data_IF_326425053935
#
_entry.id   IF_326425053935
#
_cell.length_a   1.000
_cell.length_b   1.000
_cell.length_c   1.000
_cell.angle_alpha   90.00
_cell.angle_beta   90.00
_cell.angle_gamma   90.00
#
_symmetry.space_group_name_H-M   'P 1'
#
loop_
_entity.id
_entity.type
_entity.pdbx_description
1 polymer ?
#
# COMPACT_ATOMS: atom_id res chain seq x y z
N UNK A 1 9.53 3.07 -12.95
CA UNK A 1 8.81 4.20 -13.21
C UNK A 1 7.83 4.29 -13.93
N UNK A 2 7.67 4.27 -15.15
CA UNK A 2 6.18 4.29 -15.63
C UNK A 2 5.30 3.24 -15.34
N UNK A 3 5.54 2.34 -14.63
CA UNK A 3 3.98 1.24 -14.02
C UNK A 3 3.67 2.57 -12.86
N UNK A 4 5.07 2.28 -12.13
CA UNK A 4 4.17 3.00 -10.53
C UNK A 4 3.75 4.74 -11.35
N UNK A 5 3.84 5.55 -12.00
CA UNK A 5 3.52 6.63 -12.56
C UNK A 5 2.30 6.30 -13.05
N UNK A 6 1.88 5.17 -13.72
CA UNK A 6 0.38 4.92 -14.14
C UNK A 6 -0.77 5.03 -13.35
N UNK A 7 -0.23 4.04 -12.43
CA UNK A 7 -1.06 3.73 -11.10
C UNK A 7 -1.17 5.02 -10.29
N UNK A 8 -0.05 5.72 -10.63
CA UNK A 8 -0.50 7.33 -10.03
C UNK A 8 -1.49 8.01 -10.57
N UNK A 9 -1.11 7.97 -11.75
CA UNK A 9 -1.80 9.12 -12.62
C UNK A 9 -3.26 8.52 -12.46
N UNK A 10 -3.95 7.46 -12.90
CA UNK A 10 -4.78 6.78 -12.90
C UNK A 10 -5.39 7.02 -11.69
N UNK A 11 -4.80 6.98 -11.03
CA UNK A 11 -5.89 7.60 -9.20
C UNK A 11 -6.05 8.78 -9.08
N UNK A 12 -5.66 9.76 -9.91
CA UNK A 12 -6.07 11.54 -9.04
C UNK A 12 -5.77 12.05 -10.29
N UNK A 13 -7.02 13.23 -10.73
CA UNK A 13 -7.16 14.49 -11.66
C UNK A 13 -6.24 15.23 -11.73
N UNK A 14 -5.24 15.52 -10.31
CA UNK A 14 -4.40 16.53 -10.68
C UNK A 14 -3.52 16.23 -11.30
N UNK A 15 -2.37 16.86 -11.80
CA UNK A 15 -1.10 16.96 -13.01
C UNK A 15 -0.52 16.27 -12.19
N UNK A 16 0.66 15.18 -12.15
CA UNK A 16 1.40 14.70 -12.22
C UNK A 16 2.69 15.00 -12.98
N UNK A 17 4.18 15.04 -12.25
CA UNK A 17 5.47 15.25 -12.91
C UNK A 17 5.81 14.53 -12.61
N UNK A 18 6.41 13.21 -13.08
CA UNK A 18 7.38 12.69 -12.82
C UNK A 18 9.16 12.49 -12.73
N UNK A 19 9.85 11.74 -12.08
CA UNK A 19 10.81 12.02 -12.17
C UNK A 19 11.37 10.74 -13.11
N UNK A 20 12.25 11.14 -14.38
CA UNK A 20 13.00 10.85 -15.41
C UNK A 20 13.83 10.27 -15.44
N UNK A 21 14.77 10.69 -14.03
CA UNK A 21 16.14 10.09 -14.14
C UNK A 21 16.72 10.99 -15.03
N UNK A 22 18.33 10.24 -16.03
CA UNK A 22 18.55 10.35 -16.87
C UNK A 22 18.07 10.02 -18.67
N UNK A 23 16.69 9.54 -18.34
CA UNK A 23 16.50 9.09 -19.48
C UNK A 23 16.53 7.65 -20.25
N UNK A 24 17.46 7.13 -19.07
CA UNK A 24 17.65 5.60 -19.39
C UNK A 24 18.54 5.41 -20.90
N UNK A 25 19.13 6.42 -21.31
CA UNK A 25 20.06 6.35 -22.05
C UNK A 25 20.66 7.24 -22.67
N UNK A 26 20.36 6.74 -24.07
CA UNK A 26 21.06 8.07 -25.14
C UNK A 26 19.77 8.52 -25.51
N UNK A 27 19.75 9.47 -26.41
CA UNK A 27 18.83 10.39 -26.92
C UNK A 27 17.22 10.09 -27.09
N UNK A 28 17.91 8.17 -27.93
CA UNK A 28 16.37 7.42 -28.14
C UNK A 28 15.82 6.92 -27.44
N UNK A 29 16.84 6.40 -26.51
CA UNK A 29 15.68 6.08 -24.87
C UNK A 29 15.32 7.59 -24.64
N UNK A 30 15.37 8.36 -24.52
CA UNK A 30 15.27 9.77 -24.11
C UNK A 30 13.53 9.93 -25.14
N UNK A 31 13.45 9.59 -26.09
CA UNK A 31 12.36 9.22 -26.81
C UNK A 31 11.11 8.65 -26.27
N UNK A 32 11.77 7.05 -26.07
CA UNK A 32 11.15 5.85 -25.66
C UNK A 32 10.44 6.69 -24.57
N UNK A 33 11.21 7.07 -23.49
CA UNK A 33 10.75 7.58 -22.36
C UNK A 33 9.44 8.53 -22.30
N UNK A 34 9.73 9.92 -22.75
CA UNK A 34 9.14 10.65 -23.56
C UNK A 34 7.43 10.06 -23.68
N UNK A 35 7.57 9.53 -24.22
CA UNK A 35 6.37 8.27 -24.95
C UNK A 35 5.63 7.64 -23.38
N UNK A 36 6.68 7.00 -23.04
CA UNK A 36 6.23 6.23 -22.06
C UNK A 36 5.71 6.89 -21.12
N UNK A 37 6.09 8.25 -20.85
CA UNK A 37 5.22 9.22 -19.67
C UNK A 37 4.02 10.04 -20.19
N UNK A 38 3.76 10.16 -21.39
CA UNK A 38 2.72 10.18 -21.74
C UNK A 38 1.87 9.37 -22.08
N UNK A 39 1.97 7.93 -22.60
CA UNK A 39 0.76 7.08 -22.14
C UNK A 39 0.84 6.42 -20.90
N UNK A 40 1.65 6.93 -19.77
CA UNK A 40 0.95 6.76 -18.21
C UNK A 40 0.53 7.84 -17.86
N UNK A 41 0.03 9.03 -18.53
CA UNK A 41 -0.78 10.00 -18.48
C UNK A 41 -0.18 10.99 -17.26
N UNK A 42 1.25 11.21 -17.49
CA UNK A 42 1.93 12.57 -16.90
C UNK A 42 1.49 13.56 -17.31
N UNK A 43 1.65 14.47 -16.70
CA UNK A 43 1.65 16.28 -16.95
C UNK A 43 3.02 16.61 -17.23
N UNK A 44 3.99 16.15 -16.53
CA UNK A 44 5.30 16.66 -16.90
C UNK A 44 6.12 15.43 -16.51
N UNK A 45 7.63 16.12 -17.12
CA UNK A 45 8.93 14.83 -16.48
C UNK A 45 9.92 15.59 -16.11
N UNK A 46 10.69 15.36 -14.90
CA UNK A 46 11.97 15.47 -14.97
C UNK A 46 12.93 14.86 -15.51
N UNK A 47 13.87 15.79 -16.34
CA UNK A 47 14.57 14.98 -17.09
C UNK A 47 16.04 16.08 -16.43
N UNK A 48 17.03 15.03 -16.15
CA UNK A 48 18.66 15.28 -15.41
C UNK A 48 19.91 15.09 -15.92
N UNK A 49 20.83 15.57 -16.34
CA UNK A 49 22.11 15.93 -17.30
C UNK A 49 23.15 14.64 -16.08
N UNK A 50 22.93 14.18 -15.51
CA UNK A 50 23.73 13.03 -14.65
C UNK A 50 24.18 11.93 -15.98
N UNK A 51 25.46 11.78 -15.62
CA UNK A 51 25.56 10.32 -16.14
C UNK A 51 25.22 9.03 -15.73
N UNK A 52 25.24 7.65 -16.49
CA UNK A 52 24.57 6.73 -15.63
C UNK A 52 25.73 6.33 -15.31
N UNK A 53 25.63 5.13 -13.87
CA UNK A 53 24.55 5.23 -12.87
C UNK A 53 24.41 6.68 -12.58
N UNK A 54 23.18 6.69 -12.38
CA UNK A 54 22.95 8.87 -11.57
C UNK A 54 23.13 8.39 -10.09
N UNK A 55 23.56 9.43 -9.21
CA UNK A 55 23.71 9.78 -7.76
C UNK A 55 22.37 10.70 -7.15
N UNK A 56 21.83 10.50 -6.29
CA UNK A 56 21.12 11.49 -5.57
C UNK A 56 21.32 12.96 -5.15
N UNK A 57 20.61 14.10 -5.60
CA UNK A 57 21.11 15.27 -5.71
C UNK A 57 21.93 16.16 -4.78
N UNK A 58 21.62 15.14 -3.91
CA UNK A 58 21.82 15.71 -2.17
C UNK A 58 23.91 15.14 -1.92
N UNK A 59 24.17 13.62 -2.76
CA UNK A 59 25.45 13.17 -2.07
C UNK A 59 26.68 13.63 -3.02
N UNK A 60 27.68 13.24 -2.50
CA UNK A 60 28.93 13.45 -2.98
C UNK A 60 29.69 12.94 -4.36
N UNK A 61 30.15 13.27 -5.36
CA UNK A 61 30.64 12.27 -6.45
C UNK A 61 29.72 12.65 -7.70
N UNK A 62 28.97 13.81 -7.50
CA UNK A 62 27.84 13.38 -9.23
C UNK A 62 28.86 13.83 -10.37
N UNK A 63 28.50 13.61 -11.48
CA UNK A 63 28.98 13.88 -12.71
C UNK A 63 28.29 14.03 -13.50
N UNK A 64 28.10 14.65 -14.33
CA UNK A 64 27.00 15.02 -15.59
C UNK A 64 27.65 15.01 -16.92
N UNK A 65 26.96 14.74 -17.88
CA UNK A 65 27.71 14.17 -19.24
C UNK A 65 28.01 15.71 -19.79
N UNK A 66 28.66 15.51 -21.42
CA UNK A 66 28.83 17.12 -21.96
C UNK A 66 27.88 17.88 -22.27
N UNK A 67 28.26 19.12 -22.30
CA UNK A 67 27.58 19.98 -22.84
C UNK A 67 26.38 19.70 -24.01
N UNK A 68 27.29 18.92 -24.95
CA UNK A 68 26.64 18.78 -26.25
C UNK A 68 25.55 17.47 -26.22
N UNK A 69 25.93 16.15 -25.31
CA UNK A 69 24.85 15.77 -25.08
C UNK A 69 24.02 15.96 -24.00
N UNK A 70 24.35 16.88 -22.75
CA UNK A 70 22.89 16.99 -22.49
C UNK A 70 22.15 17.82 -23.19
N UNK A 71 22.26 19.16 -23.99
CA UNK A 71 21.37 19.59 -24.81
C UNK A 71 20.83 18.60 -26.23
N UNK A 72 21.74 17.57 -26.32
CA UNK A 72 20.32 16.50 -27.34
C UNK A 72 19.53 15.67 -26.64
N UNK A 73 19.75 15.24 -25.59
CA UNK A 73 19.08 15.14 -24.45
C UNK A 73 17.78 15.50 -24.39
N UNK A 74 17.78 17.07 -24.09
CA UNK A 74 16.58 18.12 -23.98
C UNK A 74 15.79 17.92 -25.44
N UNK A 75 16.63 17.94 -26.28
CA UNK A 75 16.27 17.97 -27.87
C UNK A 75 15.21 17.46 -28.01
N UNK A 76 16.22 16.02 -27.72
CA UNK A 76 15.29 14.29 -28.00
C UNK A 76 14.14 14.60 -27.50
N UNK A 77 13.77 15.11 -25.96
CA UNK A 77 12.59 15.22 -25.08
C UNK A 77 11.44 15.75 -26.16
N UNK A 78 11.86 17.39 -26.26
CA UNK A 78 11.02 18.01 -27.28
C UNK A 78 10.45 17.16 -28.29
N UNK A 79 11.16 17.15 -29.08
CA UNK A 79 11.27 16.37 -30.42
C UNK A 79 9.92 14.79 -30.06
N UNK A 80 10.59 14.35 -29.13
CA UNK A 80 9.38 12.86 -29.19
C UNK A 80 7.42 13.85 -28.17
N UNK A 81 7.82 14.76 -27.76
CA UNK A 81 6.45 15.45 -27.40
C UNK A 81 5.96 16.00 -28.74
N UNK A 82 6.47 16.94 -29.59
CA UNK A 82 6.24 17.30 -30.83
C UNK A 82 5.57 16.33 -31.41
N UNK A 83 6.19 15.62 -32.04
CA UNK A 83 5.70 14.13 -32.77
C UNK A 83 4.64 13.65 -32.54
N UNK A 84 4.42 13.51 -30.93
CA UNK A 84 3.44 13.07 -30.15
C UNK A 84 1.89 13.73 -29.83
N UNK A 85 2.14 15.18 -30.86
CA UNK A 85 1.17 15.74 -30.47
C UNK A 85 0.71 16.24 -29.13
N UNK A 86 1.35 15.59 -27.82
CA UNK A 86 1.17 15.64 -26.27
C UNK A 86 2.05 17.11 -26.16
N UNK A 87 1.11 17.44 -25.21
CA UNK A 87 1.36 18.96 -23.96
C UNK A 87 2.46 18.63 -23.15
N UNK A 88 3.00 17.71 -22.73
CA UNK A 88 3.69 17.14 -21.86
C UNK A 88 4.73 18.35 -21.47
N UNK A 89 5.10 18.71 -20.18
CA UNK A 89 5.80 19.39 -19.73
C UNK A 89 7.41 19.08 -19.76
N UNK A 90 8.22 19.33 -20.07
CA UNK A 90 9.44 19.36 -20.13
C UNK A 90 10.54 20.14 -18.80
N UNK A 91 10.61 19.54 -17.45
CA UNK A 91 11.15 19.92 -16.88
C UNK A 91 12.98 19.79 -16.94
N UNK A 92 13.53 20.68 -17.28
CA UNK A 92 14.81 20.46 -17.46
C UNK A 92 15.77 20.53 -16.37
N UNK A 93 16.47 19.50 -15.83
CA UNK A 93 17.18 19.56 -14.25
C UNK A 93 18.66 19.63 -14.70
N UNK A 94 19.47 20.22 -14.06
CA UNK A 94 20.98 20.44 -13.87
C UNK A 94 21.78 19.96 -12.30
N UNK A 95 22.67 19.20 -12.66
CA UNK A 95 23.14 18.92 -11.33
C UNK A 95 24.46 18.70 -11.43
N UNK A 96 25.03 19.91 -12.13
CA UNK A 96 26.06 20.49 -12.61
C UNK A 96 26.76 21.44 -11.26
N UNK A 97 25.53 21.59 -10.76
CA UNK A 97 26.33 22.32 -9.67
C UNK A 97 27.32 22.27 -8.98
N UNK A 98 26.69 21.07 -8.16
CA UNK A 98 27.81 20.31 -7.33
C UNK A 98 28.83 19.47 -8.46
N UNK A 99 28.13 19.05 -9.30
CA UNK A 99 29.23 17.96 -10.10
C UNK A 99 30.53 19.46 -10.30
N UNK A 100 30.06 20.32 -10.90
CA UNK A 100 31.61 21.15 -11.48
C UNK A 100 31.08 22.73 -11.33
N UNK A 101 30.05 23.24 -11.24
CA UNK A 101 30.36 24.92 -10.61
C UNK A 101 28.90 25.42 -10.99
N UNK A 102 28.90 26.79 -10.23
CA UNK A 102 27.47 27.04 -10.07
C UNK A 102 27.07 27.86 -11.58
N UNK A 103 28.13 28.40 -12.50
CA UNK A 103 28.49 29.06 -13.62
C UNK A 103 27.94 28.03 -14.63
N UNK A 104 28.60 27.29 -14.53
CA UNK A 104 28.79 26.15 -15.50
C UNK A 104 26.71 25.21 -15.40
N UNK A 105 26.47 25.20 -14.02
CA UNK A 105 24.88 25.16 -14.12
C UNK A 105 24.18 26.34 -14.65
N UNK A 106 24.04 27.65 -14.71
CA UNK A 106 23.30 28.44 -14.94
C UNK A 106 23.88 28.53 -16.67
N UNK A 107 25.24 28.59 -17.05
CA UNK A 107 25.26 28.05 -18.53
C UNK A 107 24.03 26.64 -18.93
N UNK A 108 24.31 25.76 -18.73
CA UNK A 108 23.38 24.94 -19.04
C UNK A 108 21.76 24.88 -19.01
N UNK A 109 21.29 25.87 -17.95
CA UNK A 109 19.76 25.91 -17.52
C UNK A 109 19.31 26.82 -18.88
N UNK A 110 20.39 28.46 -19.34
CA UNK A 110 19.90 29.26 -20.12
C UNK A 110 20.14 28.32 -21.58
N UNK A 111 20.98 27.24 -21.73
CA UNK A 111 20.79 26.11 -23.03
C UNK A 111 20.02 25.02 -23.22
N UNK A 112 19.24 24.73 -22.00
CA UNK A 112 18.02 23.93 -21.65
C UNK A 112 17.12 25.14 -22.39
N UNK A 113 17.05 25.88 -21.85
CA UNK A 113 15.74 26.99 -21.82
C UNK A 113 15.83 27.33 -23.68
N UNK A 114 17.27 27.57 -24.64
CA UNK A 114 17.48 27.73 -25.81
C UNK A 114 16.91 25.87 -26.52
N UNK A 115 17.28 25.30 -26.34
CA UNK A 115 16.39 23.88 -26.10
C UNK A 115 14.98 23.81 -26.62
N UNK A 116 14.31 24.24 -25.59
CA UNK A 116 12.69 24.11 -25.87
C UNK A 116 12.27 23.49 -24.28
N UNK A 117 13.23 23.84 -23.46
CA UNK A 117 12.84 22.92 -22.37
C UNK A 117 11.85 24.29 -21.69
N UNK A 118 10.49 23.49 -21.38
CA UNK A 118 9.60 24.57 -20.42
C UNK A 118 9.89 24.85 -19.31
N UNK A 119 10.46 24.38 -18.41
CA UNK A 119 10.49 24.48 -17.03
C UNK A 119 12.20 24.20 -16.59
N UNK A 120 12.86 24.92 -15.77
CA UNK A 120 14.04 24.97 -15.32
C UNK A 120 14.26 24.16 -14.08
N UNK A 121 15.35 23.67 -13.76
CA UNK A 121 15.70 23.02 -12.36
C UNK A 121 17.42 23.17 -12.11
N UNK A 122 17.67 23.98 -11.42
CA UNK A 122 19.34 23.68 -10.60
C UNK A 122 19.21 23.02 -9.47
N UNK A 123 19.60 22.01 -9.12
CA UNK A 123 19.37 21.23 -8.07
C UNK A 123 20.49 21.07 -7.10
N UNK A 124 20.73 21.57 -5.65
CA UNK A 124 20.86 21.65 -4.53
C UNK A 124 21.76 22.99 -4.46
N UNK A 125 21.33 24.14 -4.90
CA UNK A 125 21.78 25.51 -4.87
C UNK A 125 22.06 26.24 -3.46
N UNK A 126 23.31 26.21 -3.16
CA UNK A 126 23.69 26.55 -2.06
C UNK A 126 23.47 27.68 -0.99
N UNK A 127 22.42 28.94 -1.50
CA UNK A 127 22.62 30.15 -1.05
C UNK A 127 21.01 30.51 -1.60
N UNK A 128 20.76 31.65 -1.10
CA UNK A 128 19.41 32.39 -1.36
C UNK A 128 20.02 33.39 -2.98
N UNK A 129 20.83 33.61 -2.59
CA UNK A 129 22.04 34.80 -3.56
C UNK A 129 21.87 33.82 -5.14
N UNK A 130 22.02 32.93 -5.17
CA UNK A 130 22.28 31.79 -5.86
C UNK A 130 21.21 31.21 -6.76
N UNK A 131 20.02 31.39 -5.63
CA UNK A 131 18.59 30.91 -6.34
C UNK A 131 18.28 32.40 -7.07
N UNK A 132 18.27 33.57 -6.60
CA UNK A 132 17.82 34.92 -7.10
C UNK A 132 18.73 34.75 -8.43
N UNK A 133 20.20 34.90 -8.79
CA UNK A 133 20.89 34.75 -9.93
C UNK A 133 20.49 33.24 -10.24
N UNK A 134 19.63 32.32 -10.59
CA UNK A 134 19.23 30.95 -11.24
C UNK A 134 17.89 31.83 -11.51
N UNK A 135 17.29 32.47 -10.76
CA UNK A 135 15.63 32.89 -11.04
C UNK A 135 15.82 34.21 -12.59
N UNK A 136 16.81 34.55 -12.50
CA UNK A 136 17.49 35.77 -13.33
C UNK A 136 17.36 35.26 -14.52
N UNK A 137 17.71 34.18 -14.94
CA UNK A 137 18.13 33.35 -16.19
C UNK A 137 16.86 32.78 -16.89
N UNK A 138 17.07 33.43 -18.21
CA UNK A 138 15.49 32.53 -19.07
C UNK A 138 14.28 33.47 -18.38
N UNK A 139 14.44 34.81 -17.57
CA UNK A 139 13.13 35.20 -17.24
C UNK A 139 11.63 34.75 -17.11
N UNK A 140 11.55 34.40 -18.80
CA UNK A 140 10.79 33.68 -19.51
C UNK A 140 9.75 32.23 -19.28
N UNK A 141 10.95 31.71 -18.50
CA UNK A 141 10.88 30.16 -18.29
C UNK A 141 10.71 29.92 -17.10
N UNK A 142 9.79 29.12 -16.57
CA UNK A 142 9.58 28.88 -15.38
C UNK A 142 10.78 28.47 -14.17
N UNK A 143 10.90 28.46 -13.19
CA UNK A 143 11.97 27.69 -12.19
C UNK A 143 11.06 26.80 -11.32
N UNK A 144 11.73 25.99 -10.96
CA UNK A 144 11.73 24.80 -9.75
C UNK A 144 12.43 24.80 -8.76
N UNK A 145 12.21 24.63 -7.73
CA UNK A 145 12.63 24.50 -6.60
C UNK A 145 12.57 22.89 -5.85
N UNK A 146 13.35 22.66 -5.37
CA UNK A 146 13.56 21.16 -4.51
C UNK A 146 13.66 21.70 -3.38
N UNK A 147 12.78 21.15 -2.27
CA UNK A 147 12.58 21.34 -0.51
C UNK A 147 12.96 20.29 -0.04
N UNK A 148 14.43 20.04 0.36
CA UNK A 148 14.43 18.77 1.09
C UNK A 148 14.74 18.91 2.35
N UNK A 149 13.59 18.76 2.94
CA UNK A 149 13.46 18.59 4.92
C UNK A 149 14.21 17.82 5.15
N UNK A 150 15.09 18.27 5.85
CA UNK A 150 15.92 16.61 6.84
C UNK A 150 17.45 17.05 6.57
N UNK A 151 18.05 18.18 6.03
CA UNK A 151 19.37 18.33 5.90
C UNK A 151 20.42 18.59 4.51
N UNK A 152 19.58 18.95 3.37
CA UNK A 152 19.93 19.25 2.26
C UNK A 152 20.76 20.64 1.85
N UNK A 153 21.58 20.19 0.74
CA UNK A 153 22.23 21.98 0.42
C UNK A 153 21.78 22.78 0.72
N UNK A 154 20.66 22.95 -0.13
CA UNK A 154 19.39 24.10 -0.31
C UNK A 154 18.84 24.91 0.79
N UNK A 155 19.19 25.95 0.48
CA UNK A 155 18.26 26.87 2.41
C UNK A 155 16.91 26.27 2.15
N UNK A 156 15.92 25.49 3.29
CA UNK A 156 14.47 25.88 3.25
C UNK A 156 13.78 26.57 3.18
N UNK A 157 13.10 27.35 1.82
CA UNK A 157 12.48 28.58 2.14
C UNK A 157 10.90 28.02 2.04
N UNK A 158 9.86 28.85 2.94
CA UNK A 158 8.28 28.88 2.27
C UNK A 158 8.21 29.16 1.10
N UNK A 159 7.11 28.56 0.68
CA UNK A 159 6.32 29.08 -0.81
C UNK A 159 6.86 30.87 -1.24
N UNK A 160 5.99 31.57 -0.02
CA UNK A 160 6.14 32.75 -0.31
C UNK A 160 7.68 32.98 -0.71
N UNK A 161 8.74 32.77 0.00
CA UNK A 161 9.83 33.85 -0.07
C UNK A 161 10.54 33.25 -1.55
N UNK A 162 9.78 31.79 -1.60
CA UNK A 162 10.06 30.98 -3.01
C UNK A 162 9.85 32.16 -4.10
N UNK A 163 8.38 32.30 -3.76
CA UNK A 163 7.74 33.12 -4.86
C UNK A 163 8.54 34.63 -5.57
N UNK A 164 9.06 35.24 -4.22
CA UNK A 164 9.17 36.36 -4.76
C UNK A 164 10.83 36.51 -4.69
N UNK A 165 11.31 35.38 -4.63
CA UNK A 165 12.75 34.88 -5.58
C UNK A 165 12.48 34.58 -6.92
N UNK A 166 11.44 34.24 -7.63
CA UNK A 166 11.00 34.02 -9.06
C UNK A 166 10.34 33.11 -9.12
N UNK A 167 10.62 31.68 -8.60
CA UNK A 167 9.87 30.12 -8.53
C UNK A 167 8.67 30.25 -8.83
N UNK A 168 8.13 28.91 -9.77
CA UNK A 168 6.69 28.92 -10.03
C UNK A 168 6.70 27.61 -9.52
N UNK A 169 7.55 26.74 -9.52
CA UNK A 169 7.14 25.34 -8.67
C UNK A 169 7.90 24.53 -7.40
N UNK A 170 7.57 24.09 -6.56
CA UNK A 170 8.45 23.31 -6.10
C UNK A 170 7.88 22.09 -5.30
N UNK A 171 9.02 21.48 -5.72
CA UNK A 171 8.75 20.06 -5.02
C UNK A 171 9.19 19.94 -3.54
N UNK A 172 8.51 19.11 -2.82
CA UNK A 172 8.84 18.38 -1.48
C UNK A 172 8.82 17.11 -1.43
N UNK A 173 9.88 16.39 -1.93
CA UNK A 173 10.34 15.03 -2.20
C UNK A 173 10.34 13.50 -1.60
N UNK A 174 10.30 14.44 0.06
CA UNK A 174 11.10 13.23 1.55
C UNK A 174 9.84 13.07 1.98
N UNK A 175 8.98 14.66 1.98
CA UNK A 175 8.15 14.67 3.36
C UNK A 175 7.35 13.48 3.29
N UNK A 176 6.46 13.35 2.01
CA UNK A 176 5.59 12.43 2.58
C UNK A 176 5.95 11.12 3.03
N UNK A 177 7.67 10.71 2.48
CA UNK A 177 8.06 9.20 2.83
C UNK A 177 8.63 9.26 3.97
N UNK A 178 8.87 10.65 4.87
CA UNK A 178 9.54 10.48 5.92
C UNK A 178 8.42 10.58 7.35
N UNK A 179 7.25 11.05 7.02
CA UNK A 179 6.24 11.14 7.82
C UNK A 179 5.82 9.58 7.81
N UNK A 180 5.63 9.19 6.69
CA UNK A 180 4.99 7.69 6.71
C UNK A 180 6.25 6.63 6.92
N UNK A 181 7.75 6.87 7.63
CA UNK A 181 8.59 6.15 8.21
C UNK A 181 7.98 6.11 9.42
N UNK A 182 8.36 7.15 9.49
CA UNK A 182 7.99 7.48 11.49
C UNK A 182 6.81 6.95 11.80
N UNK A 183 5.56 7.13 11.23
CA UNK A 183 4.45 6.49 11.35
C UNK A 183 4.31 4.73 11.46
N UNK A 184 5.27 4.23 10.36
CA UNK A 184 5.27 3.14 10.36
C UNK A 184 5.40 2.37 11.67
N UNK A 185 6.87 3.02 11.68
CA UNK A 185 8.50 3.05 12.88
C UNK A 185 7.28 2.85 14.33
N UNK A 186 6.82 3.94 14.68
CA UNK A 186 5.61 4.18 15.60
C UNK A 186 4.59 2.86 16.06
N UNK A 187 4.35 2.83 14.66
CA UNK A 187 3.23 1.41 14.69
C UNK A 187 4.02 0.24 15.31
N UNK A 188 4.92 -0.29 14.81
CA UNK A 188 5.77 -1.39 14.75
C UNK A 188 6.36 -1.86 15.92
N UNK A 189 6.77 -0.41 16.93
CA UNK A 189 7.36 -0.35 17.92
C UNK A 189 6.26 -0.77 18.89
N UNK A 190 4.68 -0.08 18.55
CA UNK A 190 3.36 -0.53 19.49
C UNK A 190 3.03 -2.13 19.33
N UNK A 191 2.90 -2.62 18.28
CA UNK A 191 2.89 -3.82 18.34
C UNK A 191 3.63 -4.38 18.99
N UNK A 192 5.22 -4.20 18.72
CA UNK A 192 6.25 -5.25 19.45
C UNK A 192 5.90 -5.22 21.27
N UNK A 193 5.33 -4.01 20.75
CA UNK A 193 5.20 -4.12 22.79
C UNK A 193 3.48 -5.02 23.04
N UNK A 194 3.18 -5.12 22.44
CA UNK A 194 1.96 -6.04 22.78
C UNK A 194 0.29 -4.46 22.67
N UNK A 195 0.69 -3.55 22.09
CA UNK A 195 -0.02 -2.63 21.77
C UNK A 195 -0.34 -2.40 20.14
N UNK A 196 -1.81 -1.61 19.85
CA UNK A 196 -1.60 -0.92 18.81
C UNK A 196 -1.25 0.44 18.65
N UNK A 197 -1.04 0.72 18.23
CA UNK A 197 -1.19 2.33 17.73
C UNK A 197 -2.07 3.21 17.84
N UNK A 198 -1.77 4.69 18.65
CA UNK A 198 -3.08 4.64 19.71
C UNK A 198 -4.00 5.68 18.72
N UNK A 199 -5.33 5.63 18.77
CA UNK A 199 -6.23 5.56 17.81
C UNK A 199 -6.28 7.00 17.02
N UNK A 200 -5.56 8.46 17.55
CA UNK A 200 -5.08 9.98 16.75
C UNK A 200 -4.48 9.11 15.95
N UNK A 201 -3.46 8.40 15.88
CA UNK A 201 -2.59 7.72 14.69
C UNK A 201 -2.83 6.70 13.25
N UNK A 202 -4.36 6.63 13.32
CA UNK A 202 -4.69 5.42 13.11
C UNK A 202 -6.09 6.04 12.33
N UNK A 203 -6.38 6.42 10.55
CA UNK A 203 -7.78 6.57 10.83
C UNK A 203 -8.46 5.34 10.75
N UNK A 204 -10.02 5.68 11.20
CA UNK A 204 -11.04 4.53 11.62
C UNK A 204 -11.06 3.70 10.26
N UNK A 205 -11.81 2.71 10.13
CA UNK A 205 -12.11 1.77 9.09
C UNK A 205 -12.84 2.36 8.34
N UNK A 206 -14.11 3.45 8.60
CA UNK A 206 -15.13 4.52 7.80
C UNK A 206 -14.24 4.95 6.89
N UNK A 207 -13.17 5.63 7.22
CA UNK A 207 -12.21 6.41 6.64
C UNK A 207 -11.25 6.06 5.60
N UNK A 208 -11.09 4.58 5.94
CA UNK A 208 -9.91 4.09 5.22
C UNK A 208 -10.82 3.48 3.96
N UNK A 209 -12.27 3.01 3.98
CA UNK A 209 -12.84 2.69 3.06
C UNK A 209 -13.27 4.03 1.55
N UNK A 210 -13.69 5.08 2.59
CA UNK A 210 -13.48 6.23 1.47
C UNK A 210 -12.51 6.84 1.03
N UNK A 211 -11.13 7.05 1.93
CA UNK A 211 -10.05 7.04 0.99
C UNK A 211 -10.15 6.04 -0.49
N UNK A 212 -10.03 4.39 -0.10
CA UNK A 212 -9.93 3.42 -1.39
C UNK A 212 -11.21 3.54 -1.77
N UNK A 213 -12.42 4.62 -2.06
CA UNK A 213 -12.78 4.65 -2.75
C UNK A 213 -13.94 3.33 -2.81
N UNK A 214 -14.14 2.87 -1.74
CA UNK A 214 -15.20 1.80 -1.59
C UNK A 214 -16.54 2.75 -1.59
N UNK A 215 -17.27 3.50 -1.25
CA UNK A 215 -18.12 4.24 -0.96
C UNK A 215 -18.24 4.69 -2.27
N UNK A 216 -17.70 5.02 -3.27
CA UNK A 216 -17.53 5.77 -4.65
C UNK A 216 -18.67 4.26 -5.48
N UNK A 217 -17.60 2.96 -5.30
CA UNK A 217 -17.74 1.94 -6.34
C UNK A 217 -18.91 1.31 -5.48
N UNK A 218 -19.63 1.82 -4.53
CA UNK A 218 -21.14 0.60 -4.27
C UNK A 218 -22.10 2.11 -4.38
N UNK A 219 -22.00 3.44 -4.35
CA UNK A 219 -22.61 4.08 -5.04
C UNK A 219 -22.69 3.84 -7.08
N UNK A 220 -21.89 3.85 -7.11
CA UNK A 220 -21.72 3.28 -8.83
C UNK A 220 -22.70 1.87 -9.10
N UNK A 221 -22.08 0.96 -8.13
CA UNK A 221 -23.04 -0.35 -8.15
C UNK A 221 -23.95 -0.49 -8.81
N UNK A 222 -24.72 0.65 -7.46
CA UNK A 222 -26.71 0.84 -7.81
C UNK A 222 -27.25 1.30 -8.84
N UNK A 223 -26.63 1.71 -9.71
CA UNK A 223 -26.77 2.10 -11.19
C UNK A 223 -26.82 1.23 -11.81
N UNK A 224 -26.46 -0.32 -11.88
CA UNK A 224 -26.47 -1.36 -12.47
C UNK A 224 -26.62 -2.58 -12.35
N UNK A 225 -27.64 -2.43 -10.82
CA UNK A 225 -28.28 -3.54 -10.39
C UNK A 225 -29.24 -4.18 -10.88
N UNK A 226 -29.23 -5.24 -11.61
CA UNK A 226 -30.15 -6.06 -12.34
C UNK A 226 -31.37 -6.78 -11.06
N UNK A 227 -32.58 -5.80 -11.10
CA UNK A 227 -33.83 -6.57 -10.43
C UNK A 227 -34.16 -7.91 -11.26
N UNK A 228 -34.13 -8.80 -10.56
CA UNK A 228 -34.33 -9.90 -11.06
C UNK A 228 -35.95 -9.91 -11.46
N UNK A 229 -36.22 -10.21 -12.60
CA UNK A 229 -37.71 -10.48 -13.51
C UNK A 229 -38.00 -11.98 -12.62
N UNK A 230 -39.10 -12.05 -11.79
CA UNK A 230 -39.77 -13.22 -11.40
C UNK A 230 -39.11 -14.21 -11.95
N UNK A 231 -37.77 -15.18 -12.07
CA UNK A 231 -37.51 -16.39 -12.52
C UNK A 231 -38.09 -17.04 -11.35
N UNK A 232 -38.60 -18.36 -11.73
CA UNK A 232 -39.00 -19.35 -11.00
C UNK A 232 -38.16 -20.56 -11.62
N UNK A 233 -37.20 -20.52 -11.51
CA UNK A 233 -36.65 -21.62 -11.05
C UNK A 233 -36.44 -22.64 -9.76
N UNK A 234 -37.64 -23.33 -9.43
CA UNK A 234 -38.05 -24.25 -8.66
C UNK A 234 -36.85 -25.40 -8.96
N UNK A 235 -35.35 -25.24 -8.22
CA UNK A 235 -35.02 -26.39 -7.46
C UNK A 235 -35.63 -27.44 -7.14
N UNK A 236 -36.14 -28.26 -8.18
CA UNK A 236 -36.85 -29.75 -7.67
C UNK A 236 -35.82 -30.90 -7.08
N UNK A 237 -35.05 -30.45 -5.80
CA UNK A 237 -34.15 -32.08 -5.08
C UNK A 237 -35.19 -33.20 -5.25
N UNK A 238 -35.25 -34.17 -5.84
CA UNK A 238 -35.81 -35.14 -6.19
C UNK A 238 -35.29 -36.29 -4.89
N UNK A 239 -35.81 -36.54 -3.99
CA UNK A 239 -35.56 -38.32 -3.24
C UNK A 239 -35.01 -39.07 -4.50
N UNK A 240 -33.52 -39.90 -4.08
CA UNK A 240 -33.37 -41.05 -4.69
C UNK A 240 -32.74 -41.53 -3.66
N UNK A 241 -33.28 -43.13 -2.67
CA UNK A 241 -32.93 -43.86 -2.05
C UNK A 241 -31.66 -44.92 -2.23
N UNK A 242 -31.11 -45.13 -0.75
CA UNK A 242 -30.48 -46.56 -1.40
C UNK A 242 -30.35 -47.61 -2.06
N UNK A 243 -29.01 -47.63 -3.01
CA UNK A 243 -28.48 -49.00 -3.35
C UNK A 243 -27.45 -49.15 -3.07
N UNK A 244 -26.66 -50.49 -2.65
CA UNK A 244 -25.44 -51.02 -2.25
C UNK A 244 -24.73 -51.02 -4.17
N UNK A 245 -23.22 -50.93 -4.02
CA UNK A 245 -22.80 -51.66 -4.76
C UNK A 245 -21.26 -51.40 -4.84
N UNK A 246 -20.61 -52.81 -4.44
CA UNK A 246 -19.22 -53.54 -4.41
C UNK A 246 -18.33 -52.59 -4.73
N UNK A 247 -17.47 -52.86 -3.61
CA UNK A 247 -16.12 -53.20 -3.60
C UNK A 247 -15.28 -52.75 -4.84
N UNK A 248 -14.24 -51.92 -4.19
CA UNK A 248 -12.81 -52.11 -5.14
C UNK A 248 -11.33 -51.66 -3.92
N UNK A 249 -10.71 -52.42 -3.82
CA UNK A 249 -9.78 -52.53 -3.08
C UNK A 249 -8.40 -51.45 -3.85
N UNK A 250 -7.97 -50.51 -3.75
CA UNK A 250 -6.66 -50.27 -4.17
C UNK A 250 -5.92 -49.98 -2.84
N UNK A 251 -4.60 -51.02 -2.27
CA UNK A 251 -3.57 -49.99 -1.21
C UNK A 251 -2.46 -49.36 -2.16
N UNK A 252 -2.12 -48.42 -0.98
CA UNK A 252 -0.94 -48.05 -1.33
C UNK A 252 -0.88 -47.06 -0.18
N UNK A 253 0.41 -48.06 0.33
CA UNK A 253 0.86 -47.19 1.69
C UNK A 253 1.82 -45.76 1.19
N UNK A 254 1.24 -44.92 2.28
CA UNK A 254 2.17 -43.52 2.45
C UNK A 254 2.26 -43.32 4.30
N UNK A 255 3.62 -43.36 4.42
CA UNK A 255 4.49 -42.97 5.77
C UNK A 255 4.02 -42.04 6.61
N UNK A 256 3.78 -42.05 7.41
CA UNK A 256 3.41 -41.00 8.64
C UNK A 256 4.80 -40.15 8.74
N UNK A 257 4.27 -39.20 8.20
CA UNK A 257 5.24 -37.38 9.11
C UNK A 257 4.43 -37.09 9.87
N UNK A 258 4.53 -37.38 11.32
CA UNK A 258 4.46 -36.18 12.08
C UNK A 258 4.77 -34.78 12.34
N UNK A 259 3.83 -34.04 11.33
CA UNK A 259 3.97 -32.78 11.37
C UNK A 259 4.26 -32.19 12.79
N UNK A 260 5.30 -30.91 13.37
CA UNK A 260 4.65 -30.50 14.70
C UNK A 260 3.81 -29.87 15.32
N UNK A 261 3.10 -30.07 16.24
CA UNK A 261 1.85 -28.83 16.82
C UNK A 261 2.41 -27.69 16.63
N UNK A 262 1.61 -26.67 16.14
CA UNK A 262 1.67 -25.34 16.46
C UNK A 262 1.03 -24.51 17.40
N UNK A 263 1.53 -24.52 18.61
CA UNK A 263 1.04 -23.52 19.48
C UNK A 263 0.96 -21.65 19.08
N UNK A 264 -0.17 -21.57 19.49
CA UNK A 264 -0.42 -20.17 19.06
C UNK A 264 -0.62 -19.92 20.51
N UNK A 265 -0.17 -19.13 21.15
CA UNK A 265 -0.04 -18.39 22.61
C UNK A 265 -0.26 -16.88 22.80
N UNK A 266 -1.09 -16.31 22.71
CA UNK A 266 -0.78 -14.74 22.61
C UNK A 266 -1.14 -14.60 24.25
N UNK A 267 -0.07 -14.00 24.27
CA UNK A 267 0.53 -13.18 25.64
C UNK A 267 -0.66 -12.23 26.08
N UNK A 268 -1.29 -12.23 26.98
CA UNK A 268 -1.58 -11.48 28.14
C UNK A 268 -2.10 -10.21 27.87
N UNK A 269 -3.51 -9.92 27.19
CA UNK A 269 -4.26 -8.76 27.86
C UNK A 269 -4.35 -8.68 29.59
N UNK A 270 -3.47 -7.42 29.87
CA UNK A 270 -3.78 -6.79 31.50
C UNK A 270 -4.78 -5.45 31.48
N UNK A 271 -6.10 -5.67 32.03
CA UNK A 271 -7.13 -5.06 32.04
C UNK A 271 -7.27 -4.59 33.25
N UNK A 272 -6.66 -3.79 33.81
CA UNK A 272 -6.51 -3.15 34.68
C UNK A 272 -7.21 -1.24 35.26
N UNK A 273 -8.03 -0.58 35.22
CA UNK A 273 -8.83 -0.42 36.33
C UNK A 273 -9.98 0.45 36.22
N UNK A 274 -11.12 0.59 36.65
CA UNK A 274 -12.26 1.27 37.48
C UNK A 274 -13.36 1.48 36.74
N UNK A 275 -14.43 0.84 37.82
CA UNK A 275 -15.79 1.09 38.33
C UNK A 275 -16.63 1.47 36.61
N UNK A 276 -17.42 0.67 36.06
CA UNK A 276 -18.68 0.18 36.19
C UNK A 276 -19.17 -1.45 36.24
N UNK A 277 -20.10 -1.29 37.20
CA UNK A 277 -20.22 -2.96 37.79
C UNK A 277 -21.72 -3.18 36.23
N UNK A 278 -21.98 -3.90 35.81
CA UNK A 278 -22.59 -4.37 35.05
C UNK A 278 -22.43 -6.24 34.71
N UNK A 279 -23.69 -6.63 34.46
CA UNK A 279 -23.42 -8.74 34.75
C UNK A 279 -22.65 -9.32 33.83
N UNK A 280 -21.76 -8.84 33.13
CA UNK A 280 -21.20 -9.30 31.82
C UNK A 280 -20.05 -9.58 32.14
N UNK A 281 -19.25 -9.39 32.75
CA UNK A 281 -17.40 -10.04 33.25
C UNK A 281 -17.34 -11.54 33.31
N UNK A 282 -17.77 -11.93 33.40
CA UNK A 282 -17.45 -13.58 33.19
C UNK A 282 -17.74 -14.38 32.08
N UNK A 283 -18.09 -13.93 30.93
CA UNK A 283 -18.51 -14.78 29.65
C UNK A 283 -16.78 -14.31 28.47
N UNK A 284 -16.48 -13.03 29.00
CA UNK A 284 -15.53 -12.94 28.54
C UNK A 284 -14.00 -13.74 27.91
N UNK A 285 -13.44 -13.65 29.77
CA UNK A 285 -12.61 -14.80 29.72
C UNK A 285 -12.79 -16.40 29.78
N UNK A 286 -13.40 -16.73 29.11
CA UNK A 286 -13.62 -18.43 28.88
C UNK A 286 -12.66 -18.50 27.68
N UNK A 287 -12.28 -19.69 27.29
CA UNK A 287 -11.43 -20.17 26.27
C UNK A 287 -11.68 -21.27 25.75
N UNK A 288 -12.08 -21.24 24.38
CA UNK A 288 -12.85 -22.53 23.52
C UNK A 288 -12.11 -23.63 23.17
N UNK A 289 -11.99 -24.73 22.68
CA UNK A 289 -11.21 -25.80 21.94
C UNK A 289 -11.48 -25.99 20.76
N UNK A 290 -11.16 -25.57 19.74
CA UNK A 290 -11.60 -26.07 18.37
C UNK A 290 -10.70 -27.33 18.15
N UNK A 291 -11.49 -28.77 17.46
CA UNK A 291 -10.99 -29.89 17.21
C UNK A 291 -11.68 -30.25 15.72
N UNK A 292 -10.67 -30.10 14.78
CA UNK A 292 -11.40 -30.70 13.26
C UNK A 292 -10.15 -31.70 12.83
N UNK A 293 -11.04 -33.33 12.68
CA UNK A 293 -11.05 -34.28 12.69
C UNK A 293 -11.20 -34.30 10.77
N UNK A 294 -9.97 -35.07 10.21
CA UNK A 294 -10.33 -35.28 8.88
C UNK A 294 -11.06 -36.50 8.55
N UNK A 295 -12.23 -36.79 8.02
CA UNK A 295 -12.60 -38.25 7.33
C UNK A 295 -11.73 -38.95 7.62
N UNK A 296 -10.59 -39.08 7.48
CA UNK A 296 -9.44 -40.10 7.65
C UNK A 296 -9.10 -40.24 8.68
N UNK A 297 -9.80 -40.30 10.11
CA UNK A 297 -9.15 -39.63 11.15
C UNK A 297 -8.05 -38.83 11.47
N UNK A 298 -7.28 -37.95 10.86
CA UNK A 298 -6.35 -37.08 11.27
C UNK A 298 -6.86 -35.74 11.53
N UNK A 299 -6.16 -35.36 12.78
CA UNK A 299 -6.68 -34.94 13.25
C UNK A 299 -6.05 -33.33 12.96
N UNK A 300 -6.89 -32.64 12.06
CA UNK A 300 -6.01 -31.44 11.26
C UNK A 300 -6.18 -30.32 12.40
N UNK A 301 -6.86 -29.88 13.01
CA UNK A 301 -6.88 -28.76 13.80
C UNK A 301 -7.22 -28.65 15.31
N UNK A 302 -6.38 -28.36 16.01
CA UNK A 302 -6.24 -28.23 17.42
C UNK A 302 -6.01 -26.79 18.15
N UNK A 303 -6.61 -26.20 18.20
CA UNK A 303 -6.55 -25.06 18.46
C UNK A 303 -7.18 -24.48 19.89
N UNK A 304 -7.06 -23.52 20.76
CA UNK A 304 -7.64 -22.52 21.62
C UNK A 304 -7.81 -21.23 21.47
N UNK A 305 -9.28 -20.54 21.42
CA UNK A 305 -9.90 -19.87 20.70
C UNK A 305 -10.00 -18.75 22.04
N UNK A 306 -10.01 -17.28 22.18
CA UNK A 306 -10.57 -16.61 23.21
C UNK A 306 -12.42 -16.68 22.88
N UNK A 307 -13.43 -16.70 23.55
CA UNK A 307 -14.57 -17.00 23.02
C UNK A 307 -15.22 -15.66 22.71
N UNK A 308 -14.37 -14.50 22.97
CA UNK A 308 -14.93 -13.25 22.26
C UNK A 308 -14.48 -12.93 20.41
N UNK A 309 -13.84 -14.11 19.95
CA UNK A 309 -13.31 -14.03 18.57
C UNK A 309 -14.79 -14.96 17.99
N UNK A 310 -15.64 -15.29 18.36
CA UNK A 310 -16.05 -15.88 18.14
C UNK A 310 -17.65 -15.34 16.85
N UNK A 311 -17.71 -14.08 17.54
CA UNK A 311 -18.44 -12.92 17.10
C UNK A 311 -17.95 -12.36 15.85
N UNK A 312 -16.74 -12.44 15.37
CA UNK A 312 -16.41 -12.24 13.90
C UNK A 312 -16.88 -13.12 12.67
N UNK A 313 -16.73 -14.56 13.31
CA UNK A 313 -16.54 -15.41 12.84
C UNK A 313 -17.92 -16.56 12.01
N UNK A 314 -18.93 -16.13 12.96
CA UNK A 314 -20.53 -16.27 12.82
C UNK A 314 -20.95 -15.56 11.48
N UNK A 315 -20.15 -14.43 11.28
CA UNK A 315 -20.80 -13.61 9.95
C UNK A 315 -20.00 -14.51 8.25
N UNK A 316 -18.70 -15.04 8.95
CA UNK A 316 -17.83 -15.35 7.53
C UNK A 316 -17.91 -17.06 7.15
N UNK A 317 -18.68 -17.62 8.10
CA UNK A 317 -18.81 -19.66 7.23
C UNK A 317 -20.28 -19.99 7.91
N UNK A 318 -20.32 -19.94 6.38
CA UNK A 318 -21.99 -20.54 6.20
C UNK A 318 -22.44 -21.57 6.75
N UNK A 319 -23.10 -22.00 8.01
CA UNK A 319 -23.26 -23.06 8.31
C UNK A 319 -23.10 -23.14 10.18
N UNK A 320 -22.05 -22.16 10.46
CA UNK A 320 -22.68 -21.79 11.81
C UNK A 320 -23.70 -20.65 12.55
N UNK A 321 -24.07 -20.08 11.23
CA UNK A 321 -25.46 -19.08 11.73
C UNK A 321 -26.67 -19.97 12.17
N UNK A 322 -26.93 -21.12 12.16
CA UNK A 322 -27.70 -22.21 12.86
C UNK A 322 -27.64 -22.33 14.05
N UNK A 323 -26.59 -22.40 14.50
CA UNK A 323 -26.51 -23.32 16.25
C UNK A 323 -25.89 -21.79 16.80
N UNK A 324 -27.00 -21.36 17.87
CA UNK A 324 -26.91 -20.48 18.58
C UNK A 324 -26.13 -20.81 19.63
N UNK A 325 -24.90 -20.91 19.22
CA UNK A 325 -23.49 -20.87 20.34
C UNK A 325 -23.63 -20.51 21.52
N UNK A 326 -24.32 -18.97 21.26
CA UNK A 326 -24.10 -17.87 22.77
C UNK A 326 -25.01 -18.68 23.92
N UNK A 327 -26.14 -18.79 22.97
CA UNK A 327 -27.34 -19.61 24.16
C UNK A 327 -26.33 -20.98 25.19
N UNK A 328 -25.82 -21.61 24.15
CA UNK A 328 -25.38 -22.90 24.68
C UNK A 328 -24.67 -22.53 25.49
N UNK A 329 -23.43 -21.75 25.33
CA UNK A 329 -22.01 -20.89 26.33
C UNK A 329 -23.12 -20.41 27.58
N UNK A 330 -24.08 -19.52 27.50
CA UNK A 330 -24.59 -19.33 28.72
C UNK A 330 -25.17 -20.32 29.53
N UNK A 331 -25.57 -21.23 28.73
CA UNK A 331 -26.07 -22.39 29.81
C UNK A 331 -25.21 -23.72 30.66
N UNK A 332 -24.34 -23.34 30.33
CA UNK A 332 -23.11 -24.54 30.43
C UNK A 332 -22.62 -24.28 31.79
N UNK A 333 -23.00 -25.30 33.01
CA UNK A 333 -22.50 -25.35 34.10
C UNK A 333 -20.47 -24.85 34.33
N UNK A 334 -20.86 -24.04 35.63
CA UNK A 334 -18.95 -24.24 36.11
C UNK A 334 -18.64 -25.01 36.75
N UNK A 335 -18.07 -26.20 36.29
CA UNK A 335 -17.62 -26.89 37.65
C UNK A 335 -15.97 -26.68 37.34
N UNK A 336 -15.68 -26.24 38.74
CA UNK A 336 -14.13 -25.84 38.65
C UNK A 336 -13.18 -26.66 39.23
N UNK A 337 -13.67 -28.02 39.94
CA UNK A 337 -12.60 -28.75 40.14
C UNK A 337 -12.39 -29.93 39.17
N UNK A 338 -12.50 -29.98 37.89
CA UNK A 338 -11.32 -30.97 37.63
C UNK A 338 -11.12 -30.66 36.16
N UNK A 339 -10.17 -30.19 35.57
CA UNK A 339 -9.47 -29.94 34.18
C UNK A 339 -9.59 -30.75 32.58
N UNK A 340 -9.94 -31.84 33.62
CA UNK A 340 -10.08 -33.06 32.18
C UNK A 340 -11.38 -33.37 31.65
N UNK A 341 -12.05 -32.39 31.32
CA UNK A 341 -13.26 -33.02 29.68
C UNK A 341 -14.10 -31.77 30.08
N UNK A 342 -13.75 -31.15 28.57
CA UNK A 342 -14.90 -29.48 28.64
C UNK A 342 -16.37 -30.01 28.09
N UNK A 343 -17.27 -29.70 28.64
CA UNK A 343 -18.72 -30.02 28.01
C UNK A 343 -18.67 -29.58 26.39
N UNK A 344 -18.87 -30.37 25.49
CA UNK A 344 -19.12 -30.56 24.48
C UNK A 344 -20.09 -29.32 24.04
N UNK A 345 -19.97 -28.15 23.32
CA UNK A 345 -20.40 -27.00 22.41
C UNK A 345 -21.55 -27.80 21.05
N UNK A 346 -20.82 -28.15 20.28
CA UNK A 346 -21.07 -28.51 19.12
C UNK A 346 -20.39 -29.60 18.29
N UNK A 347 -20.61 -30.39 18.05
CA UNK A 347 -20.46 -31.91 17.21
C UNK A 347 -21.11 -32.41 16.05
N UNK A 348 -20.19 -32.19 14.61
CA UNK A 348 -21.34 -31.82 13.92
C UNK A 348 -20.23 -32.26 12.34
N UNK A 349 -20.60 -32.64 11.47
CA UNK A 349 -20.13 -33.45 10.59
C UNK A 349 -20.37 -31.90 8.77
N UNK A 350 -19.07 -30.94 8.30
CA UNK A 350 -19.43 -30.27 7.37
C UNK A 350 -19.74 -31.68 6.02
N UNK A 351 -19.98 -30.45 5.10
CA UNK A 351 -20.31 -31.02 3.82
C UNK A 351 -18.84 -31.82 3.09
N UNK A 352 -17.63 -31.59 3.81
CA UNK A 352 -16.34 -32.60 3.01
C UNK A 352 -16.42 -33.90 3.92
N UNK A 353 -17.24 -33.77 5.47
CA UNK A 353 -17.22 -35.11 5.62
C UNK A 353 -15.76 -34.80 6.77
N UNK A 354 -15.03 -33.79 7.21
CA UNK A 354 -14.96 -33.55 8.21
C UNK A 354 -15.61 -32.97 9.75
N UNK A 355 -15.34 -33.95 10.67
CA UNK A 355 -15.66 -33.69 11.89
C UNK A 355 -15.34 -32.30 12.96
N UNK A 356 -16.33 -31.97 13.12
CA UNK A 356 -15.40 -30.78 13.69
C UNK A 356 -16.60 -30.66 15.48
N UNK A 357 -15.56 -30.44 16.65
CA UNK A 357 -15.64 -30.41 18.04
C UNK A 357 -15.19 -29.28 18.48
N UNK A 358 -16.20 -28.52 18.96
CA UNK A 358 -15.95 -27.35 20.07
C UNK A 358 -16.59 -27.70 21.65
N UNK A 359 -15.14 -27.69 22.46
CA UNK A 359 -15.29 -27.37 23.73
C UNK A 359 -15.27 -26.23 24.62
N UNK A 360 -15.64 -26.20 25.70
CA UNK A 360 -15.01 -25.26 26.84
C UNK A 360 -13.95 -25.45 27.24
N UNK A 361 -12.90 -24.68 27.12
CA UNK A 361 -11.48 -25.38 27.73
C UNK A 361 -10.96 -25.00 29.48
#
# INVERSE_FOLDING_TARGET
MIDQGRLITEAVSIPVIGDADNGYGNSMNVKRTVKGFINAGFAGMILEDQVSPKACGHTKGRKVVSREEAIMQIKAAVGARNESGSDIVIVARTDSRQALSFDEALWRVRAFADAGADVLFIDALASREEMKAFCAIAPGVPKMANMLEGGGKTPILSPVELEEIGYKIIAYPLSLIGVSMRAMEDALIAIKGGRIPPPSSLPSFEEIKDTLGFNHYYEEEKKYVVTPAQSSYRTAYGDYTSERSSSRDFSSTTEKTQEPVIDILPQLYDIGSSSSRGPSTGMWSRTLRLKITGRDGVQKIDARIPAGFLEGMTRIIPGLAGANIMERLQNAPIDADNPQNGQILLDFEDAMGDRIQVFIA
#
